data_IF_304401486235
#
_entry.id   IF_304401486235
#
_cell.length_a   1.000
_cell.length_b   1.000
_cell.length_c   1.000
_cell.angle_alpha   90.00
_cell.angle_beta   90.00
_cell.angle_gamma   90.00
#
_symmetry.space_group_name_H-M   'P 1'
#
loop_
_entity.id
_entity.type
_entity.pdbx_description
1 polymer ?
#
# COMPACT_ATOMS: atom_id res chain seq x y z
N UNK A 1 5.42 -4.60 -19.40
CA UNK A 1 4.94 -5.73 -19.54
C UNK A 1 4.85 -6.97 -18.36
N UNK A 2 6.39 -6.76 -18.31
CA UNK A 2 6.49 -7.86 -17.11
C UNK A 2 5.70 -8.14 -15.55
N UNK A 3 5.84 -6.86 -15.12
CA UNK A 3 4.88 -5.94 -14.02
C UNK A 3 3.40 -6.56 -14.17
N UNK A 4 2.33 -6.85 -15.09
CA UNK A 4 1.27 -6.99 -15.39
C UNK A 4 1.18 -8.75 -15.67
N UNK A 5 2.55 -9.30 -15.71
CA UNK A 5 2.24 -11.04 -15.75
C UNK A 5 1.83 -11.46 -14.46
N UNK A 6 3.61 -10.96 -13.72
CA UNK A 6 3.77 -11.10 -12.43
C UNK A 6 2.58 -10.46 -11.57
N UNK A 7 1.13 -9.73 -11.74
CA UNK A 7 0.63 -9.77 -11.35
C UNK A 7 -0.48 -10.50 -11.61
N UNK A 8 -0.61 -10.76 -12.53
CA UNK A 8 -1.68 -12.12 -12.90
C UNK A 8 -0.65 -13.35 -12.25
N UNK A 9 -0.24 -13.76 -12.25
CA UNK A 9 0.56 -14.83 -11.61
C UNK A 9 0.48 -14.66 -9.77
N UNK A 10 0.21 -13.65 -9.51
CA UNK A 10 0.21 -13.31 -7.81
C UNK A 10 -1.42 -13.72 -7.60
N UNK A 11 -2.34 -12.83 -8.45
CA UNK A 11 -3.29 -13.42 -8.59
C UNK A 11 -3.94 -14.56 -8.61
N UNK A 12 -3.18 -15.67 -9.53
CA UNK A 12 -3.19 -17.13 -9.92
C UNK A 12 -2.78 -17.43 -8.33
N UNK A 13 -1.56 -17.26 -8.04
CA UNK A 13 -0.80 -18.20 -6.95
C UNK A 13 -1.40 -17.61 -5.37
N UNK A 14 -1.54 -16.58 -5.32
CA UNK A 14 -2.48 -16.03 -3.78
C UNK A 14 -3.72 -16.33 -3.91
N UNK A 15 -4.78 -17.35 -4.50
CA UNK A 15 -5.77 -17.82 -4.46
C UNK A 15 -5.99 -19.30 -4.24
N UNK A 16 -4.57 -19.88 -4.35
CA UNK A 16 -3.76 -21.40 -4.02
C UNK A 16 -4.14 -21.37 -2.68
N UNK A 17 -3.55 -22.03 -1.94
CA UNK A 17 -3.81 -22.63 -0.84
C UNK A 17 -2.39 -21.93 0.16
N UNK A 18 -2.42 -21.19 1.00
CA UNK A 18 -1.06 -20.58 1.63
C UNK A 18 0.23 -21.27 1.83
N UNK A 19 0.14 -22.58 1.86
CA UNK A 19 1.30 -23.19 2.24
C UNK A 19 1.99 -23.42 0.73
N UNK A 20 1.27 -22.99 -0.45
CA UNK A 20 1.80 -22.85 -2.21
C UNK A 20 2.22 -21.66 -1.89
N UNK A 21 1.91 -20.82 -1.73
CA UNK A 21 2.11 -19.10 -1.63
C UNK A 21 3.58 -18.75 -1.07
N UNK A 22 3.63 -19.43 0.26
CA UNK A 22 4.86 -19.20 0.90
C UNK A 22 6.15 -20.02 0.31
N UNK A 23 5.76 -21.38 0.04
CA UNK A 23 6.40 -22.49 -0.87
C UNK A 23 7.34 -21.96 -1.57
N UNK A 24 6.19 -20.90 -3.05
CA UNK A 24 6.67 -20.16 -4.03
C UNK A 24 7.69 -19.35 -4.23
N UNK A 25 6.96 -17.99 -2.43
CA UNK A 25 8.01 -17.12 -2.38
C UNK A 25 9.29 -17.52 -1.65
N UNK A 26 9.74 -18.48 -1.19
CA UNK A 26 10.84 -19.15 -0.73
C UNK A 26 11.96 -19.61 -1.81
N UNK A 27 11.13 -19.81 -3.37
CA UNK A 27 11.97 -20.28 -3.90
C UNK A 27 12.23 -19.08 -5.30
N UNK A 28 11.89 -18.19 -5.20
CA UNK A 28 11.83 -16.84 -6.02
C UNK A 28 13.07 -16.31 -5.70
N UNK A 29 13.52 -15.94 -7.10
CA UNK A 29 14.90 -15.55 -6.59
C UNK A 29 14.40 -13.83 -6.32
N UNK A 30 15.40 -13.36 -5.81
CA UNK A 30 15.82 -12.02 -5.42
C UNK A 30 14.84 -11.15 -6.05
N UNK A 31 15.06 -10.51 -7.77
CA UNK A 31 14.54 -9.88 -9.15
C UNK A 31 12.79 -10.18 -8.75
N UNK A 32 12.63 -11.26 -8.66
CA UNK A 32 11.06 -11.36 -8.68
C UNK A 32 10.70 -11.20 -7.67
N UNK A 33 11.32 -10.95 -6.43
CA UNK A 33 10.29 -10.76 -5.10
C UNK A 33 10.62 -9.01 -5.07
N UNK A 34 11.37 -8.08 -5.66
CA UNK A 34 11.95 -6.98 -5.38
C UNK A 34 10.62 -6.59 -6.86
N UNK A 35 10.56 -6.79 -7.52
CA UNK A 35 9.58 -6.51 -9.31
C UNK A 35 8.43 -6.58 -8.59
N UNK A 36 7.59 -7.54 -7.84
CA UNK A 36 6.40 -7.89 -7.08
C UNK A 36 6.20 -6.96 -6.03
N UNK A 37 7.32 -6.91 -5.44
CA UNK A 37 6.94 -5.54 -4.40
C UNK A 37 6.95 -3.98 -4.66
N UNK A 38 7.59 -3.98 -6.11
CA UNK A 38 7.51 -2.07 -6.86
C UNK A 38 6.01 -2.54 -7.31
N UNK A 39 5.51 -3.42 -7.75
CA UNK A 39 4.34 -3.77 -8.52
C UNK A 39 2.94 -3.10 -7.20
N UNK A 40 3.25 -4.14 -6.55
CA UNK A 40 2.53 -3.75 -5.49
C UNK A 40 2.19 -2.51 -4.35
N UNK A 41 3.59 -1.91 -4.21
CA UNK A 41 4.04 -0.69 -3.74
C UNK A 41 3.20 0.63 -5.04
N UNK A 42 3.36 0.59 -5.90
CA UNK A 42 2.67 1.61 -6.93
C UNK A 42 1.50 1.05 -7.30
N UNK A 43 0.49 0.02 -7.09
CA UNK A 43 -0.82 -0.03 -6.86
C UNK A 43 -1.34 0.13 -5.67
N UNK A 44 -0.90 0.46 -4.52
CA UNK A 44 -1.16 0.90 -3.38
C UNK A 44 -1.05 2.10 -3.40
N UNK A 45 0.00 3.08 -3.70
CA UNK A 45 -0.12 4.69 -4.01
C UNK A 45 -1.17 5.02 -4.79
N UNK A 46 -1.49 4.53 -6.01
CA UNK A 46 -3.05 4.13 -7.11
C UNK A 46 -3.76 4.41 -6.21
N UNK A 47 -4.62 3.51 -4.99
CA UNK A 47 -5.57 3.36 -4.77
C UNK A 47 -5.84 3.86 -3.52
N UNK A 48 -4.82 4.84 -2.74
CA UNK A 48 -4.64 5.93 -2.14
C UNK A 48 -4.89 7.26 -2.61
N UNK A 49 -4.39 7.63 -3.95
CA UNK A 49 -4.58 8.38 -4.30
C UNK A 49 -6.31 8.59 -4.46
N UNK A 50 -6.64 7.87 -5.43
CA UNK A 50 -7.75 7.81 -5.93
C UNK A 50 -9.17 8.02 -4.89
N UNK A 51 -8.83 7.00 -3.53
CA UNK A 51 -9.89 6.58 -2.99
C UNK A 51 -10.07 7.30 -1.50
N UNK A 52 -8.72 7.18 -0.93
CA UNK A 52 -8.74 7.97 0.46
C UNK A 52 -8.42 9.08 0.44
N UNK A 53 -9.62 10.18 1.19
CA UNK A 53 -9.74 11.59 0.81
C UNK A 53 -8.23 11.90 0.99
N UNK A 54 -8.11 11.25 2.67
CA UNK A 54 -6.15 11.87 3.35
C UNK A 54 -5.43 12.07 2.44
N UNK A 55 -5.08 10.72 1.64
CA UNK A 55 -3.89 10.46 0.83
C UNK A 55 -4.10 11.27 -0.42
N UNK A 56 -5.31 11.41 -1.43
CA UNK A 56 -5.51 12.51 -1.87
C UNK A 56 -5.03 13.89 -1.70
N UNK A 57 -5.28 14.60 -0.93
CA UNK A 57 -5.22 15.53 -0.29
C UNK A 57 -3.69 16.03 0.09
N UNK A 58 -2.88 14.57 0.70
CA UNK A 58 -1.42 15.00 1.12
C UNK A 58 -0.63 14.76 -0.17
N UNK A 59 -1.07 13.97 -0.61
CA UNK A 59 -0.01 13.95 -2.13
C UNK A 59 -0.28 15.26 -2.87
N UNK A 60 -1.30 15.97 -2.90
CA UNK A 60 -1.79 17.37 -3.92
C UNK A 60 -0.67 18.18 -2.86
N UNK A 61 -0.59 18.68 -1.70
CA UNK A 61 0.23 18.86 -1.17
C UNK A 61 1.42 18.82 -0.70
N UNK A 62 2.27 17.70 -0.93
CA UNK A 62 3.18 17.16 -0.97
C UNK A 62 3.78 17.14 -2.51
N UNK A 63 3.05 17.82 -3.14
CA UNK A 63 3.33 17.58 -5.13
C UNK A 63 3.89 16.43 -5.31
N UNK A 64 3.27 15.45 -4.78
CA UNK A 64 3.57 14.06 -4.94
C UNK A 64 2.69 13.64 -6.23
N UNK A 65 2.88 13.53 -7.69
CA UNK A 65 2.55 12.27 -8.93
C UNK A 65 2.83 11.08 -8.52
N UNK A 66 1.55 9.96 -8.33
CA UNK A 66 1.78 9.05 -7.63
C UNK A 66 2.31 8.23 -8.87
N UNK A 67 2.03 8.83 -10.10
CA UNK A 67 2.16 7.93 -11.32
C UNK A 67 3.86 8.01 -11.85
N UNK A 68 4.43 8.99 -11.14
CA UNK A 68 5.75 8.88 -11.20
C UNK A 68 6.94 8.33 -10.54
N UNK A 69 6.06 7.89 -9.46
CA UNK A 69 6.89 7.90 -8.35
C UNK A 69 6.84 5.56 -8.65
N UNK A 70 8.28 5.45 -8.59
CA UNK A 70 8.88 3.98 -8.98
C UNK A 70 9.73 3.24 -8.09
N UNK A 71 9.87 3.97 -6.47
CA UNK A 71 10.68 3.65 -5.04
C UNK A 71 10.04 4.66 -3.93
N UNK A 72 10.14 3.94 -3.04
CA UNK A 72 9.67 4.26 -1.82
C UNK A 72 10.15 5.34 -1.50
N UNK A 73 11.99 5.66 -2.10
CA UNK A 73 12.20 6.81 -1.66
C UNK A 73 12.05 8.17 -2.53
N UNK A 74 11.21 8.06 -3.71
CA UNK A 74 10.52 8.68 -4.74
C UNK A 74 9.69 9.54 -3.88
N UNK A 75 8.76 9.01 -2.87
CA UNK A 75 8.03 10.19 -1.82
C UNK A 75 9.04 10.82 -1.10
N UNK A 76 10.29 11.07 -1.02
CA UNK A 76 10.75 11.91 -0.22
C UNK A 76 10.65 11.73 1.44
N UNK A 77 10.37 12.68 2.51
CA UNK A 77 9.95 12.89 3.85
C UNK A 77 8.50 12.52 4.12
N UNK A 78 8.01 12.25 2.60
CA UNK A 78 6.21 12.22 3.46
C UNK A 78 6.05 10.90 3.85
N UNK A 79 5.23 11.17 5.21
CA UNK A 79 5.10 10.32 6.39
C UNK A 79 3.85 10.19 6.67
N UNK A 80 3.14 8.90 7.17
CA UNK A 80 1.71 9.29 8.03
C UNK A 80 2.34 9.04 9.32
N UNK A 81 1.31 9.85 10.08
CA UNK A 81 1.83 9.64 11.64
C UNK A 81 0.56 9.28 12.44
N UNK A 82 0.99 9.05 13.23
CA UNK A 82 -0.60 8.85 14.86
C UNK A 82 -1.30 10.46 15.01
N UNK A 83 -0.31 11.43 14.43
CA UNK A 83 -1.33 12.62 14.52
C UNK A 83 -2.30 12.74 13.73
N UNK A 84 -1.97 12.55 12.50
CA UNK A 84 -3.09 12.52 11.26
C UNK A 84 -3.85 11.82 11.27
N UNK A 85 -4.09 10.47 11.28
CA UNK A 85 -4.76 9.59 11.93
C UNK A 85 -5.97 10.44 13.44
N UNK A 86 -5.84 11.09 14.38
CA UNK A 86 -6.19 11.91 15.23
C UNK A 86 -6.93 13.12 14.87
N UNK A 87 -6.31 13.53 13.62
CA UNK A 87 -6.70 14.99 13.25
C UNK A 87 -7.80 14.72 12.11
N UNK A 88 -7.71 13.59 11.21
CA UNK A 88 -8.70 13.64 10.24
C UNK A 88 -9.53 12.21 10.44
N UNK A 89 -9.33 11.44 11.68
CA UNK A 89 -10.15 10.27 11.86
C UNK A 89 -9.60 9.52 10.73
N UNK A 90 -10.35 7.94 11.58
CA UNK A 90 -9.94 6.61 10.48
C UNK A 90 -10.36 6.44 9.13
N UNK A 91 -12.00 7.34 9.32
CA UNK A 91 -12.46 7.02 7.71
C UNK A 91 -11.93 7.91 6.48
N UNK A 92 -11.30 8.57 6.94
CA UNK A 92 -10.19 9.29 5.71
C UNK A 92 -9.14 8.54 4.93
N UNK A 93 -8.62 7.37 5.72
CA UNK A 93 -7.87 7.00 5.24
C UNK A 93 -8.29 5.70 4.64
N UNK A 94 -9.62 5.26 4.48
CA UNK A 94 -10.05 4.03 4.02
C UNK A 94 -10.75 4.01 2.11
N UNK A 95 -10.03 3.20 1.60
CA UNK A 95 -10.01 3.29 0.17
C UNK A 95 -10.96 2.24 -0.18
N UNK A 96 -11.72 1.92 0.81
CA UNK A 96 -13.41 1.29 0.53
C UNK A 96 -13.99 1.08 1.85
N UNK A 97 -14.88 0.43 1.56
CA UNK A 97 -16.06 -0.22 2.69
C UNK A 97 -15.47 -0.94 4.09
N UNK A 98 -15.13 -0.59 5.19
CA UNK A 98 -14.45 -1.27 6.46
C UNK A 98 -15.20 -2.10 7.13
N UNK A 99 -15.27 -3.41 6.92
CA UNK A 99 -16.30 -4.58 7.34
C UNK A 99 -15.65 -4.84 9.44
N UNK A 100 -14.49 -4.32 9.70
CA UNK A 100 -14.15 -4.91 10.90
C UNK A 100 -13.20 -3.76 11.30
N UNK A 101 -13.29 -3.15 12.25
CA UNK A 101 -12.42 -2.08 13.04
C UNK A 101 -11.48 -2.71 14.41
N UNK A 102 -10.56 -2.28 14.20
CA UNK A 102 -9.78 -3.07 15.35
C UNK A 102 -8.95 -1.75 15.86
N UNK A 103 -8.84 -1.37 17.22
CA UNK A 103 -8.28 -0.50 17.89
C UNK A 103 -7.39 -0.78 18.76
N UNK A 104 -6.46 0.57 18.94
CA UNK A 104 -5.51 0.09 20.01
C UNK A 104 -5.56 1.11 20.98
N UNK A 105 -5.11 1.01 21.51
CA UNK A 105 -5.29 2.04 23.68
C UNK A 105 -4.06 3.20 23.07
N UNK A 106 -4.11 3.79 22.28
CA UNK A 106 -3.41 5.31 22.32
C UNK A 106 -2.90 5.73 23.46
N UNK A 107 -1.35 5.76 23.16
CA UNK A 107 -0.89 6.17 25.20
C UNK A 107 -0.71 7.58 24.82
N UNK A 108 -1.63 8.44 24.49
CA UNK A 108 -1.72 9.97 24.20
C UNK A 108 -3.09 10.17 23.98
N UNK A 109 -3.76 9.82 25.05
CA UNK A 109 -5.70 10.43 25.82
C UNK A 109 -4.70 11.77 26.75
N UNK A 110 -5.33 13.03 26.35
CA UNK A 110 -5.68 13.77 27.42
C UNK A 110 -5.87 13.41 28.95
#
# INVERSE_FOLDING_TARGET
MLTSIIEQIERVVLRLEPQHSVRFLNVSPPWAIEAMQRARFQRTLRLAAERSSFYRAAFKRYGIDVRRVEHPSDLGDFYTTGEDLRAHGAEAFLTGHADTAFETTGTTSP
#
